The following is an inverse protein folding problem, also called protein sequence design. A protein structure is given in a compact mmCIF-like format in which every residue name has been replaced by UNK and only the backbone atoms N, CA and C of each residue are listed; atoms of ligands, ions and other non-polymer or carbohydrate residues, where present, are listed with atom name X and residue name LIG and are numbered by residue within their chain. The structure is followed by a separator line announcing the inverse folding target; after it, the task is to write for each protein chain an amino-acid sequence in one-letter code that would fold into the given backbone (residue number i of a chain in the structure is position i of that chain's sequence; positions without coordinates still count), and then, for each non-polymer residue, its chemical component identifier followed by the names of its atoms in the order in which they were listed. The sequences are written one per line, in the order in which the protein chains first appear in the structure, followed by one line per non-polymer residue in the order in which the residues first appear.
data_IF_232850369221
#
_entry.id   IF_232850369221
#
_cell.length_a   1.000
_cell.length_b   1.000
_cell.length_c   1.000
_cell.angle_alpha   90.00
_cell.angle_beta   90.00
_cell.angle_gamma   90.00
#
_symmetry.space_group_name_H-M   'P 1'
#
loop_
_entity.id
_entity.type
_entity.pdbx_description
1 polymer ?
#
# COMPACT_ATOMS: atom_id res chain seq x y z
N UNK A 1 9.66 -21.67 -1.96
CA UNK A 1 9.64 -20.91 -3.45
C UNK A 1 10.69 -20.46 -4.29
N UNK A 2 10.63 -21.04 -5.65
CA UNK A 2 11.83 -21.44 -6.84
C UNK A 2 11.31 -20.11 -7.61
N UNK A 3 12.35 -19.06 -7.91
CA UNK A 3 12.50 -17.78 -8.78
C UNK A 3 12.93 -18.16 -9.96
N UNK A 4 13.05 -17.55 -11.08
CA UNK A 4 13.84 -17.76 -12.17
C UNK A 4 14.41 -16.21 -11.86
N UNK A 5 16.28 -15.88 -12.02
CA UNK A 5 16.62 -14.80 -12.07
C UNK A 5 17.94 -14.78 -12.59
N UNK A 6 17.72 -13.56 -13.99
CA UNK A 6 18.95 -13.19 -14.79
C UNK A 6 20.57 -13.45 -13.82
N UNK A 7 21.28 -14.16 -13.84
CA UNK A 7 22.75 -13.87 -13.94
C UNK A 7 23.23 -12.75 -13.09
N UNK A 8 22.93 -11.43 -13.65
CA UNK A 8 23.43 -10.28 -13.04
C UNK A 8 22.84 -9.65 -11.85
N UNK A 9 21.56 -10.32 -11.87
CA UNK A 9 21.03 -9.94 -10.68
C UNK A 9 21.50 -11.14 -9.57
N UNK A 10 21.56 -12.25 -9.84
CA UNK A 10 21.86 -12.96 -8.58
C UNK A 10 23.45 -12.43 -8.22
N UNK A 11 24.34 -11.93 -9.78
CA UNK A 11 25.62 -11.49 -8.96
C UNK A 11 25.75 -10.17 -8.03
N UNK A 12 24.80 -9.11 -8.34
CA UNK A 12 24.17 -8.32 -7.37
C UNK A 12 23.86 -8.62 -6.30
N UNK A 13 22.52 -9.52 -6.19
CA UNK A 13 22.11 -9.90 -4.75
C UNK A 13 22.84 -10.20 -3.98
N UNK A 14 24.10 -11.27 -4.53
CA UNK A 14 25.11 -11.94 -3.72
C UNK A 14 26.00 -11.23 -2.71
N UNK A 15 26.22 -10.22 -4.06
CA UNK A 15 27.25 -8.41 -3.30
C UNK A 15 26.45 -8.25 -2.30
N UNK A 16 24.91 -8.13 -2.36
CA UNK A 16 24.57 -6.85 -1.17
C UNK A 16 24.39 -7.59 0.15
N UNK A 17 23.91 -9.30 -0.40
CA UNK A 17 23.58 -9.90 1.10
C UNK A 17 24.78 -10.16 1.82
N UNK A 18 26.04 -10.17 0.84
CA UNK A 18 27.34 -10.26 1.62
C UNK A 18 27.53 -8.86 2.60
N UNK A 19 27.73 -7.89 1.93
CA UNK A 19 27.68 -6.61 2.41
C UNK A 19 26.51 -6.50 4.03
N UNK A 20 25.53 -7.16 3.63
CA UNK A 20 24.57 -6.94 4.80
C UNK A 20 24.49 -7.96 5.94
N UNK A 21 25.16 -8.81 5.64
CA UNK A 21 25.72 -9.95 6.44
C UNK A 21 24.74 -11.09 6.75
N UNK A 22 24.02 -10.82 5.53
CA UNK A 22 22.57 -11.67 5.01
C UNK A 22 22.59 -12.48 4.20
N UNK A 23 21.46 -13.83 4.05
CA UNK A 23 21.28 -14.86 2.80
C UNK A 23 20.23 -14.22 1.85
N UNK A 24 20.70 -14.57 0.41
CA UNK A 24 19.67 -14.13 -0.87
C UNK A 24 17.98 -14.35 -0.57
N UNK A 25 17.91 -15.62 0.41
CA UNK A 25 16.60 -16.26 0.74
C UNK A 25 16.21 -15.20 1.95
N UNK A 26 16.52 -14.46 2.92
CA UNK A 26 16.34 -13.73 3.24
C UNK A 26 16.16 -12.48 3.04
N UNK A 27 16.87 -11.92 2.10
CA UNK A 27 16.81 -10.41 1.38
C UNK A 27 15.56 -10.50 0.13
N UNK A 28 15.09 -11.47 -0.17
CA UNK A 28 13.97 -11.74 -1.06
C UNK A 28 12.99 -11.87 0.06
N UNK A 29 12.98 -12.41 0.78
CA UNK A 29 11.84 -12.59 2.15
C UNK A 29 11.58 -11.52 2.30
N UNK A 30 12.53 -10.48 2.98
CA UNK A 30 12.32 -8.90 3.64
C UNK A 30 11.61 -8.01 2.44
N UNK A 31 12.02 -8.39 1.33
CA UNK A 31 11.16 -7.40 0.22
C UNK A 31 9.76 -7.75 -0.11
N UNK A 32 9.55 -8.91 -0.02
CA UNK A 32 8.65 -9.67 0.03
C UNK A 32 7.35 -8.51 1.70
N UNK A 33 8.08 -9.19 2.44
CA UNK A 33 7.11 -9.01 3.58
C UNK A 33 6.87 -7.41 3.19
N UNK A 34 8.20 -6.20 2.84
CA UNK A 34 7.68 -4.83 2.41
C UNK A 34 6.43 -4.62 1.22
N UNK A 35 6.54 -5.32 -0.08
CA UNK A 35 5.56 -5.26 -0.91
C UNK A 35 3.94 -5.83 0.03
N UNK A 36 4.16 -6.61 0.77
CA UNK A 36 2.87 -7.16 1.32
C UNK A 36 2.42 -6.21 2.26
N UNK A 37 3.41 -5.90 3.00
CA UNK A 37 2.71 -4.34 3.82
C UNK A 37 2.67 -3.28 3.15
N UNK A 38 3.04 -2.99 2.20
CA UNK A 38 2.35 -1.72 1.06
C UNK A 38 1.16 -1.94 0.82
N UNK A 39 0.59 -3.25 0.40
CA UNK A 39 -0.47 -3.77 -0.23
C UNK A 39 -1.41 -3.80 0.93
N UNK A 40 -1.08 -4.41 2.04
CA UNK A 40 -1.79 -4.23 3.34
C UNK A 40 -2.06 -3.06 3.87
N UNK A 41 -1.67 -2.49 3.81
CA UNK A 41 -1.77 -0.82 4.06
C UNK A 41 -2.60 -0.21 3.46
N UNK A 42 -2.83 -0.74 2.24
CA UNK A 42 -3.62 -0.23 1.40
C UNK A 42 -5.07 -0.93 1.36
N UNK A 43 -4.96 -2.27 1.61
CA UNK A 43 -6.06 -3.21 1.41
C UNK A 43 -7.65 -2.61 2.74
N UNK A 44 -7.21 -2.40 4.01
CA UNK A 44 -7.83 -1.81 4.79
C UNK A 44 -8.50 -0.09 4.99
N UNK A 45 -7.78 0.28 4.53
CA UNK A 45 -7.39 2.08 4.18
C UNK A 45 -8.36 2.11 3.05
N UNK A 46 -8.59 0.98 2.28
CA UNK A 46 -9.34 1.19 1.14
C UNK A 46 -11.07 0.23 1.53
N UNK A 47 -10.66 -0.51 2.20
CA UNK A 47 -12.17 -1.33 2.35
C UNK A 47 -12.86 -0.32 3.93
N UNK A 48 -12.17 0.38 4.52
CA UNK A 48 -12.46 1.38 4.90
C UNK A 48 -13.76 2.41 4.49
N UNK A 49 -12.74 2.96 3.64
CA UNK A 49 -13.34 4.26 2.53
C UNK A 49 -14.60 3.33 2.26
N UNK A 50 -14.34 2.27 1.46
CA UNK A 50 -15.73 1.90 0.94
C UNK A 50 -16.57 1.43 1.63
N UNK A 51 -16.50 0.89 3.00
CA UNK A 51 -17.50 1.18 3.91
C UNK A 51 -18.14 2.33 4.57
N UNK A 52 -17.42 3.24 4.56
CA UNK A 52 -17.86 4.59 4.74
C UNK A 52 -18.81 5.10 3.53
N UNK A 53 -18.15 4.69 2.51
CA UNK A 53 -19.23 5.41 1.47
C UNK A 53 -20.92 4.38 1.30
N UNK A 54 -20.05 3.13 1.82
CA UNK A 54 -21.47 2.20 1.66
C UNK A 54 -22.63 2.36 2.85
N UNK A 55 -22.23 3.08 3.56
CA UNK A 55 -22.71 3.46 5.24
C UNK A 55 -23.54 4.36 4.86
N UNK A 56 -23.04 5.84 3.85
CA UNK A 56 -23.37 7.02 3.58
C UNK A 56 -23.33 7.67 4.93
N UNK A 57 -23.29 9.00 3.91
CA UNK A 57 -23.06 10.12 5.72
C UNK A 57 -24.88 10.79 5.58
N UNK A 58 -25.35 10.61 6.84
CA UNK A 58 -26.35 11.45 7.38
C UNK A 58 -25.78 12.73 7.21
N UNK A 59 -25.65 13.49 5.85
CA UNK A 59 -25.06 14.71 6.27
C UNK A 59 -26.48 16.05 6.55
N UNK A 60 -27.46 15.25 7.02
CA UNK A 60 -28.66 16.52 7.81
C UNK A 60 -29.83 16.37 6.95
N UNK A 61 -30.89 16.25 7.39
CA UNK A 61 -31.80 15.61 6.39
C UNK A 61 -32.36 17.52 6.07
N UNK A 62 -32.09 17.27 4.03
CA UNK A 62 -32.48 18.59 3.83
C UNK A 62 -31.26 19.50 3.58
N UNK A 63 -30.61 19.24 2.25
CA UNK A 63 -29.77 20.36 2.03
C UNK A 63 -30.60 21.90 1.70
N UNK A 64 -30.18 22.44 3.06
CA UNK A 64 -31.04 23.89 3.24
C UNK A 64 -29.95 24.81 2.70
N UNK A 65 -29.07 25.02 1.97
CA UNK A 65 -27.64 26.08 1.26
C UNK A 65 -27.54 25.52 0.12
N UNK A 66 -28.24 26.62 -0.97
CA UNK A 66 -27.30 26.42 -2.03
C UNK A 66 -26.14 27.05 -2.19
N UNK A 67 -25.21 26.45 -3.83
CA UNK A 67 -23.73 26.64 -4.32
C UNK A 67 -23.49 27.89 -3.70
N UNK A 68 -24.14 29.10 -3.95
CA UNK A 68 -24.43 30.43 -4.04
C UNK A 68 -24.15 31.00 -2.75
N UNK A 69 -24.71 30.60 -1.58
CA UNK A 69 -24.58 30.79 -0.77
C UNK A 69 -23.58 30.59 0.72
N UNK A 70 -22.85 29.27 0.19
CA UNK A 70 -21.41 29.08 0.50
C UNK A 70 -20.31 29.83 -0.04
N UNK A 71 -20.41 31.18 -0.76
CA UNK A 71 -19.44 31.51 -1.76
C UNK A 71 -19.15 32.97 -1.10
N UNK A 72 -20.07 33.02 -0.44
CA UNK A 72 -19.46 34.72 0.38
C UNK A 72 -19.14 34.18 1.86
N UNK A 73 -17.84 34.81 1.84
CA UNK A 73 -17.04 34.74 3.12
C UNK A 73 -15.98 35.66 2.18
#
# INVERSE_FOLDING_TARGET
MTVRLCRDTIRKARLLAARRGTSISRLVAEQIDLLVARDDAHEPAKRQALSLLDQGFHLGDVIRVSRDELHER
#
